data_IF_405648751568
#
_entry.id   IF_405648751568
#
_cell.length_a   1.000
_cell.length_b   1.000
_cell.length_c   1.000
_cell.angle_alpha   90.00
_cell.angle_beta   90.00
_cell.angle_gamma   90.00
#
_symmetry.space_group_name_H-M   'P 1'
#
loop_
_entity.id
_entity.type
_entity.pdbx_description
1 polymer ?
#
# COMPACT_ATOMS: atom_id res chain seq x y z
N UNK A 1 -1.09 24.12 16.18
CA UNK A 1 -0.37 23.41 15.81
C UNK A 1 -0.43 23.54 14.37
N UNK A 2 0.69 23.14 13.79
CA UNK A 2 0.79 23.76 12.25
C UNK A 2 1.56 21.97 11.60
N UNK A 3 0.90 21.61 10.63
CA UNK A 3 1.55 20.55 9.58
C UNK A 3 2.56 20.99 8.61
N UNK A 4 3.49 20.38 8.91
CA UNK A 4 5.02 21.14 8.39
C UNK A 4 5.11 20.08 7.25
N UNK A 5 4.80 18.71 7.15
CA UNK A 5 5.01 17.86 6.37
C UNK A 5 3.97 16.58 5.96
N UNK A 6 3.91 16.45 5.11
CA UNK A 6 2.70 15.37 4.50
C UNK A 6 3.41 14.32 3.59
N UNK A 7 3.33 13.03 4.29
CA UNK A 7 4.29 12.07 3.35
C UNK A 7 2.90 11.09 2.64
N UNK A 8 2.60 10.49 1.72
CA UNK A 8 2.12 9.06 1.51
C UNK A 8 2.82 7.80 0.89
N UNK A 9 1.80 7.26 1.12
CA UNK A 9 2.67 5.55 0.62
C UNK A 9 1.53 5.05 0.18
N UNK A 10 1.30 4.87 -0.85
CA UNK A 10 0.53 4.16 -2.25
C UNK A 10 0.52 2.85 -1.91
N UNK A 11 1.37 2.11 -1.75
CA UNK A 11 1.69 0.81 -1.20
C UNK A 11 2.77 0.45 0.47
N UNK A 12 1.76 -0.67 0.78
CA UNK A 12 2.17 -0.90 1.92
C UNK A 12 3.74 -1.30 2.10
N UNK A 13 4.34 -0.60 3.14
CA UNK A 13 6.02 -1.37 3.19
C UNK A 13 7.21 -0.64 2.15
N UNK A 14 6.50 -0.08 0.45
CA UNK A 14 7.36 1.03 -0.54
C UNK A 14 8.08 2.29 -0.27
N UNK A 15 8.54 2.71 -0.77
CA UNK A 15 8.64 4.16 -0.49
C UNK A 15 7.34 5.10 -0.69
N UNK A 16 7.93 6.21 0.03
CA UNK A 16 6.87 7.20 0.05
C UNK A 16 7.20 8.47 -0.29
N UNK A 17 6.28 9.47 -0.84
CA UNK A 17 6.89 10.44 -1.09
C UNK A 17 5.95 11.51 -0.72
N UNK A 18 6.42 13.20 -0.70
CA UNK A 18 5.72 14.24 0.13
C UNK A 18 4.88 14.80 -0.81
N UNK A 19 3.87 15.21 -0.06
CA UNK A 19 2.83 15.65 -0.67
C UNK A 19 2.55 17.28 -0.37
N UNK A 20 2.11 18.05 -0.80
CA UNK A 20 1.57 19.64 -0.56
C UNK A 20 0.59 19.76 0.07
N UNK A 21 -0.63 18.52 -0.11
CA UNK A 21 -1.84 18.51 -0.15
C UNK A 21 -2.57 17.18 -0.31
N UNK A 22 -3.32 16.95 0.53
CA UNK A 22 -3.97 15.74 0.40
C UNK A 22 -5.59 15.62 0.32
N UNK A 23 -6.10 14.88 0.01
CA UNK A 23 -7.83 14.64 0.53
C UNK A 23 -7.87 13.70 1.61
N UNK A 24 -8.36 13.95 2.92
CA UNK A 24 -8.71 13.29 4.17
C UNK A 24 -9.93 12.64 4.05
N UNK A 25 -9.85 11.01 3.84
CA UNK A 25 -10.75 10.52 3.82
C UNK A 25 -11.56 9.16 5.32
N UNK A 26 -12.26 8.55 5.11
CA UNK A 26 -12.31 7.69 6.55
C UNK A 26 -11.29 6.93 6.68
N UNK A 27 -11.13 6.30 5.46
CA UNK A 27 -10.07 5.13 5.68
C UNK A 27 -8.32 5.45 5.25
N UNK A 28 -8.35 6.55 5.61
CA UNK A 28 -6.79 7.39 5.37
C UNK A 28 -7.03 8.23 4.66
N UNK A 29 -5.83 9.12 3.67
CA UNK A 29 -5.62 10.07 2.89
C UNK A 29 -6.12 9.51 1.83
N UNK A 30 -6.39 9.86 0.82
CA UNK A 30 -6.52 9.70 -0.46
C UNK A 30 -5.59 8.62 -1.43
N UNK A 31 -5.94 7.19 -1.78
CA UNK A 31 -4.76 6.70 -2.10
C UNK A 31 -3.78 5.94 -1.01
N UNK A 32 -3.80 6.35 0.20
CA UNK A 32 -2.80 5.49 1.01
C UNK A 32 -2.69 4.21 1.30
N UNK A 33 -1.64 3.72 1.12
CA UNK A 33 -2.13 1.94 1.52
C UNK A 33 -2.98 1.54 0.83
N UNK A 34 -3.40 2.06 -0.30
CA UNK A 34 -4.84 1.09 -0.95
C UNK A 34 -4.02 -0.23 -2.13
N UNK A 35 -2.56 -0.40 -2.05
CA UNK A 35 -1.77 -1.14 -2.15
C UNK A 35 -1.16 -2.30 -1.63
N UNK A 36 -0.90 -3.59 -1.56
CA UNK A 36 0.15 -4.44 -0.70
C UNK A 36 0.53 -5.20 -1.70
N UNK A 37 1.82 -5.45 -1.35
CA UNK A 37 2.61 -6.65 -1.67
C UNK A 37 2.00 -7.86 -0.74
N UNK A 38 1.57 -9.27 -1.46
CA UNK A 38 1.39 -10.52 -0.38
C UNK A 38 1.80 -11.59 -1.03
N UNK A 39 1.92 -12.36 -0.03
CA UNK A 39 2.85 -13.76 -0.82
C UNK A 39 1.55 -14.76 -1.44
N UNK A 40 1.41 -15.77 -1.97
CA UNK A 40 0.52 -16.49 -3.03
C UNK A 40 -0.89 -17.06 -2.00
N UNK A 41 -0.48 -16.96 -0.59
CA UNK A 41 -1.78 -17.22 0.23
C UNK A 41 -2.52 -15.79 0.37
N UNK A 42 -2.00 -15.07 -0.30
CA UNK A 42 -2.25 -13.93 0.26
C UNK A 42 -2.45 -12.92 1.66
N UNK A 43 -1.18 -13.48 2.40
CA UNK A 43 -0.64 -12.79 3.13
C UNK A 43 0.27 -11.17 3.08
N UNK A 44 0.19 -10.81 3.59
CA UNK A 44 1.12 -9.35 3.41
C UNK A 44 2.53 -9.60 3.46
N UNK A 45 3.45 -9.48 3.00
CA UNK A 45 4.98 -8.99 3.46
C UNK A 45 5.83 -7.75 3.69
N UNK A 46 6.50 -7.83 4.24
CA UNK A 46 6.92 -6.39 4.95
C UNK A 46 8.25 -6.16 4.01
N UNK A 47 8.57 -4.76 4.49
CA UNK A 47 10.33 -4.26 4.35
C UNK A 47 11.18 -4.69 5.22
N UNK A 48 10.69 -5.45 6.44
CA UNK A 48 11.20 -5.46 7.38
C UNK A 48 11.92 -7.23 6.88
N UNK A 49 11.04 -8.19 6.13
CA UNK A 49 11.76 -9.08 5.19
C UNK A 49 11.85 -9.15 4.38
N UNK A 50 11.55 -8.20 3.71
CA UNK A 50 12.34 -7.74 2.46
C UNK A 50 12.77 -6.35 1.73
N UNK A 51 14.00 -5.64 2.39
CA UNK A 51 14.60 -4.49 2.75
C UNK A 51 14.38 -4.13 1.40
N UNK A 52 14.49 -4.64 -0.25
CA UNK A 52 14.37 -3.92 -1.39
C UNK A 52 13.54 -3.69 -1.11
N UNK A 53 11.95 -3.83 -1.01
CA UNK A 53 10.74 -2.90 -0.83
C UNK A 53 10.39 -1.71 -0.89
N UNK A 54 11.28 -0.85 0.06
CA UNK A 54 11.78 0.17 0.16
C UNK A 54 12.36 0.88 -1.07
N UNK A 55 12.72 0.25 -1.90
CA UNK A 55 13.46 0.70 -3.33
C UNK A 55 12.37 0.79 -4.33
N UNK A 56 11.05 -0.16 -4.13
CA UNK A 56 10.28 0.72 -5.36
C UNK A 56 9.18 1.52 -4.76
N UNK A 57 9.52 2.88 -5.85
CA UNK A 57 8.48 3.45 -5.85
C UNK A 57 7.66 4.09 -6.31
N UNK A 58 6.27 3.78 -5.64
CA UNK A 58 4.72 3.77 -6.48
C UNK A 58 4.47 5.30 -6.47
N UNK A 59 3.92 5.68 -7.78
CA UNK A 59 3.35 6.76 -8.00
C UNK A 59 1.77 6.25 -8.36
N UNK A 60 0.77 7.41 -7.59
CA UNK A 60 -0.62 7.33 -8.59
C UNK A 60 -0.44 7.81 -9.81
N UNK A 61 -1.71 7.27 -10.31
CA UNK A 61 -1.77 7.55 -11.88
C UNK A 61 -3.21 7.83 -11.95
N UNK A 62 -3.94 8.71 -12.67
CA UNK A 62 -5.47 9.63 -13.02
C UNK A 62 -6.37 7.17 -13.01
N UNK A 63 -5.61 6.58 -13.24
CA UNK A 63 -6.47 5.17 -13.80
C UNK A 63 -5.40 4.06 -12.72
N UNK A 64 -4.84 4.24 -12.38
CA UNK A 64 -3.85 3.54 -11.19
C UNK A 64 -2.90 3.64 -10.89
N UNK A 65 -1.78 2.68 -10.51
CA UNK A 65 -0.30 2.60 -10.07
C UNK A 65 0.69 2.51 -10.83
N UNK A 66 2.00 3.48 -10.73
CA UNK A 66 2.61 3.23 -11.79
C UNK A 66 4.11 2.79 -10.35
N UNK A 67 4.90 1.68 -10.52
CA UNK A 67 5.84 1.54 -10.09
C UNK A 67 7.39 1.32 -10.75
N UNK A 68 8.38 2.26 -10.37
CA UNK A 68 9.72 2.01 -10.41
C UNK A 68 10.52 1.65 -9.74
N UNK A 69 11.47 0.74 -9.91
CA UNK A 69 12.58 0.16 -8.62
C UNK A 69 13.98 0.46 -10.04
N UNK A 70 15.26 0.12 -9.27
CA UNK A 70 15.93 0.14 -9.96
C UNK A 70 16.33 -1.04 -10.79
N UNK A 71 16.95 -0.97 -12.09
CA UNK A 71 17.14 -1.86 -12.85
C UNK A 71 15.91 -2.41 -13.72
N UNK A 72 15.09 -1.76 -13.28
CA UNK A 72 13.55 -2.65 -13.57
C UNK A 72 12.55 -1.56 -14.92
N UNK A 73 12.44 -1.93 -15.87
CA UNK A 73 11.39 -1.05 -16.79
C UNK A 73 10.21 -0.47 -15.67
N UNK A 74 9.66 0.13 -15.74
CA UNK A 74 8.55 1.12 -15.28
C UNK A 74 7.07 -0.23 -15.39
N UNK A 75 6.37 0.08 -14.58
CA UNK A 75 5.39 -0.79 -14.89
C UNK A 75 4.17 0.03 -14.27
N UNK A 76 3.30 -0.22 -14.99
CA UNK A 76 1.67 0.55 -14.81
C UNK A 76 0.59 -0.61 -14.80
N UNK A 77 -0.25 0.10 -13.60
CA UNK A 77 -1.90 -1.27 -13.71
C UNK A 77 -2.77 -0.20 -13.52
N UNK A 78 -4.19 -0.68 -14.18
CA UNK A 78 -5.36 -0.19 -13.91
C UNK A 78 -5.56 -0.28 -12.96
N UNK A 79 -6.86 0.29 -12.02
CA UNK A 79 -7.67 0.04 -10.82
C UNK A 79 -8.95 -1.27 -11.32
N UNK A 80 -9.27 -1.09 -12.94
CA UNK A 80 -9.87 -2.35 -13.55
C UNK A 80 -9.69 -3.01 -13.30
N UNK A 81 -8.08 -3.44 -13.79
CA UNK A 81 -7.60 -5.14 -14.04
C UNK A 81 -7.51 -5.40 -12.70
N UNK A 82 -8.54 -5.00 -11.34
CA UNK A 82 -8.21 -5.62 -10.42
C UNK A 82 -9.72 -6.44 -10.08
N UNK A 83 -10.11 -7.81 -10.43
CA UNK A 83 -11.26 -8.11 -10.46
C UNK A 83 -11.41 -9.15 -9.47
N UNK A 84 -9.83 -9.81 -9.41
CA UNK A 84 -10.53 -11.84 -8.74
C UNK A 84 -10.25 -11.24 -7.35
N UNK A 85 -11.23 -11.87 -6.53
CA UNK A 85 -11.26 -11.91 -5.38
C UNK A 85 -10.19 -12.84 -4.95
N UNK A 86 -9.06 -12.20 -3.71
CA UNK A 86 -8.20 -12.80 -3.14
C UNK A 86 -8.57 -12.50 -1.09
N UNK A 87 -8.68 -13.88 -0.67
CA UNK A 87 -8.67 -13.58 0.43
C UNK A 87 -7.14 -13.17 1.06
N UNK A 88 -7.34 -12.24 2.17
CA UNK A 88 -5.66 -11.32 2.62
C UNK A 88 -5.92 -11.70 3.80
N UNK A 89 -4.81 -11.38 4.24
CA UNK A 89 -4.27 -10.87 5.78
C UNK A 89 -3.27 -10.12 6.19
N UNK A 90 -3.99 -8.79 7.10
CA UNK A 90 -2.97 -8.06 7.23
C UNK A 90 -2.78 -8.57 9.08
N UNK A 91 -1.34 -8.73 9.32
CA UNK A 91 -1.63 -8.97 11.30
C UNK A 91 -2.76 -10.39 10.90
N UNK A 92 -3.88 -10.13 12.23
CA UNK A 92 -4.41 -11.17 12.47
C UNK A 92 -5.85 -10.78 11.96
N UNK A 93 -5.86 -9.47 10.95
CA UNK A 93 -7.00 -9.70 10.15
C UNK A 93 -7.12 -10.09 9.08
N UNK A 94 -8.40 -11.22 8.95
CA UNK A 94 -8.77 -11.56 7.14
C UNK A 94 -9.21 -10.87 6.69
N UNK A 95 -9.52 -10.50 5.24
CA UNK A 95 -10.59 -9.69 4.43
C UNK A 95 -10.63 -9.81 3.25
N UNK A 96 -11.02 -9.47 2.26
CA UNK A 96 -11.05 -9.66 1.08
C UNK A 96 -10.20 -8.75 -0.09
N UNK A 97 -9.43 -8.85 -0.24
CA UNK A 97 -8.47 -7.90 -1.55
C UNK A 97 -8.76 -8.24 -2.73
N UNK A 98 -8.32 -7.81 -3.88
CA UNK A 98 -8.73 -7.75 -5.15
C UNK A 98 -7.00 -8.33 -5.88
N UNK A 99 -6.76 -9.38 -6.35
CA UNK A 99 -6.14 -9.52 -7.83
C UNK A 99 -5.69 -8.80 -8.87
N UNK A 100 -4.85 -8.98 -9.74
CA UNK A 100 -4.88 -7.99 -11.16
C UNK A 100 -4.40 -9.02 -11.95
N UNK A 101 -3.61 -8.07 -12.85
CA UNK A 101 -2.83 -8.80 -14.10
C UNK A 101 -1.37 -9.31 -13.23
N UNK A 102 -1.16 -10.81 -13.95
CA UNK A 102 0.17 -11.74 -13.33
C UNK A 102 1.75 -10.72 -13.88
N UNK A 103 1.41 -9.89 -15.00
CA UNK A 103 2.30 -8.79 -15.35
C UNK A 103 3.14 -8.17 -14.46
N UNK A 104 2.15 -7.75 -13.23
CA UNK A 104 3.08 -6.79 -11.97
C UNK A 104 3.41 -8.10 -10.88
N UNK A 105 2.55 -8.97 -10.75
CA UNK A 105 3.01 -10.15 -10.09
C UNK A 105 5.07 -10.48 -9.94
N UNK A 106 4.66 -10.64 -11.31
CA UNK A 106 6.25 -11.34 -12.25
C UNK A 106 7.28 -10.32 -11.99
N UNK A 107 6.67 -8.70 -12.48
CA UNK A 107 7.84 -7.57 -12.35
C UNK A 107 8.44 -7.62 -10.64
N UNK A 108 7.01 -7.46 -9.64
CA UNK A 108 7.37 -7.71 -8.33
C UNK A 108 7.92 -9.09 -7.77
N UNK A 109 7.86 -9.70 -8.28
CA UNK A 109 8.87 -11.20 -7.91
C UNK A 109 10.00 -11.59 -8.66
N UNK A 110 10.60 -10.60 -9.77
CA UNK A 110 11.67 -10.89 -10.64
C UNK A 110 12.59 -9.57 -8.96
N UNK A 111 11.77 -8.67 -9.18
CA UNK A 111 12.82 -7.39 -8.38
C UNK A 111 12.93 -7.94 -6.97
N UNK A 112 11.88 -8.45 -6.27
CA UNK A 112 12.56 -8.85 -4.76
C UNK A 112 12.58 -10.33 -4.56
N UNK A 113 13.11 -11.21 -5.45
CA UNK A 113 13.27 -12.61 -5.71
C UNK A 113 12.65 -13.81 -4.75
N UNK A 114 11.22 -13.20 -4.51
CA UNK A 114 10.37 -14.18 -4.17
C UNK A 114 9.11 -14.16 -5.04
N UNK A 115 8.36 -15.20 -4.90
CA UNK A 115 7.04 -15.37 -5.48
C UNK A 115 5.92 -14.10 -4.78
N UNK A 116 5.47 -13.27 -5.18
CA UNK A 116 4.66 -12.66 -4.91
C UNK A 116 3.45 -11.97 -5.68
N UNK A 117 2.56 -10.87 -5.12
CA UNK A 117 1.22 -10.48 -5.52
C UNK A 117 1.26 -8.82 -5.25
N UNK A 118 1.08 -8.14 -6.10
CA UNK A 118 0.33 -6.74 -6.15
C UNK A 118 -1.17 -6.88 -6.01
N UNK A 119 -1.73 -6.36 -4.74
CA UNK A 119 -3.45 -6.62 -3.85
C UNK A 119 -3.83 -5.46 -3.88
N UNK A 120 -5.02 -5.03 -4.40
CA UNK A 120 -5.51 -3.84 -4.63
C UNK A 120 -6.73 -4.03 -3.33
N UNK A 121 -6.70 -2.73 -2.57
CA UNK A 121 -7.99 -3.00 -1.24
C UNK A 121 -9.68 -2.71 -1.75
N UNK A 122 -9.79 -2.14 -3.71
CA UNK A 122 -10.86 -2.09 -4.08
C UNK A 122 -11.38 -0.89 -3.69
N UNK A 123 -12.13 -0.22 -4.43
CA UNK A 123 -12.91 0.82 -4.13
C UNK A 123 -13.67 1.28 -2.78
N UNK A 124 -14.08 0.01 -2.35
CA UNK A 124 -14.87 0.26 -0.73
C UNK A 124 -13.93 -0.94 0.19
N UNK A 125 -12.99 -0.76 0.75
CA UNK A 125 -12.60 -1.35 1.86
C UNK A 125 -13.26 -2.12 2.89
N UNK A 126 -12.89 -3.50 3.11
CA UNK A 126 -14.06 -4.34 3.68
C UNK A 126 -13.26 -4.67 4.54
N UNK A 127 -12.15 -4.03 5.14
CA UNK A 127 -11.18 -4.33 6.37
C UNK A 127 -11.97 -3.06 7.46
N UNK A 128 -11.82 -3.17 8.08
CA UNK A 128 -12.58 -2.25 9.01
C UNK A 128 -11.70 -2.37 10.29
N UNK A 129 -11.61 -0.72 11.12
CA UNK A 129 -10.90 -0.83 12.46
C UNK A 129 -11.17 -1.32 13.51
N UNK A 130 -10.44 -2.27 14.33
CA UNK A 130 -10.94 -3.06 15.14
C UNK A 130 -11.54 -2.47 16.37
N UNK A 131 -11.15 -1.15 17.27
CA UNK A 131 -12.23 -0.63 17.77
C UNK A 131 -13.34 0.53 17.86
N UNK A 132 -13.60 0.12 16.36
CA UNK A 132 -14.72 0.73 15.57
C UNK A 132 -14.79 0.20 14.11
N UNK A 133 -15.77 -0.59 14.17
CA UNK A 133 -16.35 -1.19 13.07
C UNK A 133 -17.00 0.01 11.80
N UNK A 134 -17.07 0.75 12.27
CA UNK A 134 -17.99 1.87 11.41
C UNK A 134 -16.56 2.35 10.27
N UNK A 135 -16.04 2.16 10.75
CA UNK A 135 -14.58 2.86 9.90
C UNK A 135 -13.93 2.41 9.37
N UNK A 136 -13.42 2.16 7.59
CA UNK A 136 -12.99 1.68 7.14
C UNK A 136 -11.59 1.85 6.76
N UNK A 137 -10.55 0.54 6.69
CA UNK A 137 -9.44 0.82 7.06
C UNK A 137 -8.60 0.14 5.45
N UNK A 138 -7.39 0.92 5.17
CA UNK A 138 -6.74 0.50 3.89
C UNK A 138 -5.75 -0.62 4.34
N UNK A 139 -5.03 -0.88 3.68
CA UNK A 139 -3.94 -1.67 4.29
C UNK A 139 -2.89 -1.18 5.20
N UNK A 140 -3.10 -0.08 5.82
CA UNK A 140 -2.60 0.46 6.96
C UNK A 140 -2.20 -0.58 8.50
N UNK A 141 -1.38 -0.24 9.39
CA UNK A 141 -1.25 -1.16 10.06
C UNK A 141 -2.59 -1.52 11.11
N UNK A 142 -2.73 -0.42 11.84
CA UNK A 142 -3.27 -0.37 12.88
C UNK A 142 -4.52 1.13 12.71
N UNK A 143 -4.19 2.18 11.95
CA UNK A 143 -5.21 3.43 12.02
C UNK A 143 -4.68 4.49 10.59
N UNK A 144 -5.91 4.67 10.34
CA UNK A 144 -5.45 5.43 9.20
C UNK A 144 -4.88 7.06 8.85
N UNK A 145 -4.39 7.13 10.36
CA UNK A 145 -3.36 8.10 10.20
C UNK A 145 -2.59 8.15 11.32
N UNK A 146 -1.06 8.23 10.92
CA UNK A 146 0.41 7.92 11.83
C UNK A 146 0.73 9.86 11.71
N UNK A 147 0.64 10.59 13.06
CA UNK A 147 0.82 11.92 13.16
C UNK A 147 2.42 11.31 14.18
N UNK A 148 3.36 12.09 14.15
CA UNK A 148 4.71 12.40 13.98
C UNK A 148 5.03 13.59 14.76
N UNK A 149 5.54 13.96 16.10
CA UNK A 149 6.48 15.39 16.03
C UNK A 149 7.12 15.72 15.39
N UNK A 150 7.89 16.66 14.84
CA UNK A 150 9.23 17.12 14.28
C UNK A 150 10.54 16.81 15.16
N UNK A 151 10.01 16.84 16.55
CA UNK A 151 11.32 16.24 17.64
C UNK A 151 11.31 15.07 17.62
N UNK A 152 10.55 14.45 17.43
CA UNK A 152 10.69 12.74 17.65
C UNK A 152 11.40 12.16 16.41
N UNK A 153 10.88 12.81 15.36
CA UNK A 153 11.60 12.56 14.12
C UNK A 153 13.30 12.88 14.16
N UNK A 154 13.32 14.40 14.63
CA UNK A 154 14.95 14.66 14.97
C UNK A 154 15.54 13.62 16.14
N UNK A 155 14.70 12.87 17.01
CA UNK A 155 15.75 12.45 17.88
C UNK A 155 15.89 11.13 16.96
N UNK A 156 15.72 10.39 15.94
CA UNK A 156 15.67 9.17 15.50
C UNK A 156 17.24 9.38 14.99
#
# INVERSE_FOLDING_TARGET
>A
MQLSQLFHYPVKSCAGFSLTQASAQLSGLEGDRCWMVADSSGKFITGRQWPRMVLIRPGITPTGLRLEAPDMEPIEVSYQDYLQPQASTVWSYEFQAWRGPTEVDDWLSFFLGTDCRLLYIGQQSQRLLRSDASKPLTFADGYQYLLIGERSLQDL
#
